data_IF_990653301245
#
_entry.id   IF_990653301245
#
_cell.length_a   1.000
_cell.length_b   1.000
_cell.length_c   1.000
_cell.angle_alpha   90.00
_cell.angle_beta   90.00
_cell.angle_gamma   90.00
#
_symmetry.space_group_name_H-M   'P 1'
#
loop_
_entity.id
_entity.type
_entity.pdbx_description
1 polymer ?
#
# COMPACT_ATOMS: atom_id res chain seq x y z
N UNK A 1 -10.66 30.47 -8.29
CA UNK A 1 -11.17 29.40 -7.68
C UNK A 1 -10.18 28.56 -8.24
N UNK A 2 -9.79 27.82 -7.81
CA UNK A 2 -8.79 26.66 -7.74
C UNK A 2 -9.11 25.31 -7.91
N UNK A 3 -10.27 24.92 -8.44
CA UNK A 3 -10.70 23.61 -8.48
C UNK A 3 -10.64 22.82 -9.69
N UNK A 4 -9.65 23.24 -10.77
CA UNK A 4 -9.17 22.49 -12.24
C UNK A 4 -8.08 21.91 -12.36
N UNK A 5 -7.05 22.26 -11.09
CA UNK A 5 -5.57 21.62 -11.14
C UNK A 5 -5.59 20.80 -11.17
N UNK A 6 -6.33 19.84 -9.89
CA UNK A 6 -6.40 18.97 -9.63
C UNK A 6 -6.93 17.40 -10.30
N UNK A 7 -7.52 17.42 -11.34
CA UNK A 7 -7.66 16.92 -12.69
C UNK A 7 -6.82 16.35 -13.98
N UNK A 8 -6.09 18.01 -13.86
CA UNK A 8 -4.72 17.96 -14.83
C UNK A 8 -3.89 17.29 -14.51
N UNK A 9 -3.31 17.01 -13.32
CA UNK A 9 -2.52 16.24 -12.57
C UNK A 9 -2.58 15.38 -11.13
N UNK A 10 -3.54 14.31 -11.57
CA UNK A 10 -4.20 13.37 -10.89
C UNK A 10 -2.72 12.62 -10.06
N UNK A 11 -1.76 12.74 -10.31
CA UNK A 11 -0.59 11.76 -9.11
C UNK A 11 -0.90 11.68 -7.47
N UNK A 12 -0.92 12.58 -6.94
CA UNK A 12 -1.07 12.51 -5.41
C UNK A 12 -2.15 11.40 -5.38
N UNK A 13 -3.35 11.60 -5.97
CA UNK A 13 -4.51 10.37 -5.89
C UNK A 13 -4.12 9.28 -6.42
N UNK A 14 -3.51 9.41 -7.64
CA UNK A 14 -2.69 7.49 -7.68
C UNK A 14 -1.90 6.96 -7.04
N UNK A 15 -1.24 7.99 -6.37
CA UNK A 15 -0.33 7.52 -5.14
C UNK A 15 -0.72 7.01 -3.94
N UNK A 16 -2.08 7.83 -3.22
CA UNK A 16 -2.94 7.46 -2.52
C UNK A 16 -3.39 5.87 -3.04
N UNK A 17 -4.33 6.18 -3.99
CA UNK A 17 -4.60 4.57 -4.40
C UNK A 17 -4.26 3.60 -4.41
N UNK A 18 -2.97 3.79 -5.02
CA UNK A 18 -2.02 2.68 -5.20
C UNK A 18 -1.35 1.95 -3.89
N UNK A 19 -1.20 3.07 -2.73
CA UNK A 19 -1.00 2.93 -1.49
C UNK A 19 -2.18 1.62 -0.84
N UNK A 20 -3.13 2.55 -0.60
CA UNK A 20 -4.46 1.85 0.01
C UNK A 20 -5.07 0.70 -1.25
N UNK A 21 -4.55 0.34 -2.52
CA UNK A 21 -4.45 -0.73 -2.35
C UNK A 21 -3.69 -1.68 -2.60
N UNK A 22 -2.31 -1.41 -2.61
CA UNK A 22 -1.38 -2.28 -1.89
C UNK A 22 -1.52 -3.04 -0.47
N UNK A 23 -1.96 -2.11 0.25
CA UNK A 23 -2.11 -2.64 1.73
C UNK A 23 -3.80 -3.25 1.73
N UNK A 24 -4.42 -3.00 0.81
CA UNK A 24 -5.27 -4.03 1.08
C UNK A 24 -5.28 -5.48 0.80
N UNK A 25 -4.50 -5.76 -0.90
CA UNK A 25 -3.97 -6.68 -1.19
C UNK A 25 -3.10 -7.55 -0.24
N UNK A 26 -2.55 -7.02 0.51
CA UNK A 26 -1.98 -7.82 1.14
C UNK A 26 -2.26 -8.32 2.51
N UNK A 27 -3.26 -7.29 2.98
CA UNK A 27 -4.19 -7.42 4.24
C UNK A 27 -5.94 -8.65 3.90
N UNK A 28 -6.45 -8.09 2.97
CA UNK A 28 -7.68 -8.87 2.72
C UNK A 28 -7.33 -10.27 1.75
N UNK A 29 -6.50 -10.28 1.25
CA UNK A 29 -5.87 -11.55 0.11
C UNK A 29 -4.65 -12.36 0.76
N UNK A 30 -4.02 -11.38 1.60
CA UNK A 30 -2.91 -12.39 2.05
C UNK A 30 -3.67 -13.06 3.44
N UNK A 31 -3.93 -12.01 4.41
CA UNK A 31 -4.23 -12.47 5.48
C UNK A 31 -5.78 -13.08 5.67
N UNK A 32 -6.27 -13.00 5.29
CA UNK A 32 -7.55 -13.35 5.37
C UNK A 32 -7.73 -14.49 4.43
N UNK A 33 -7.30 -14.81 3.36
CA UNK A 33 -6.84 -15.93 2.68
C UNK A 33 -6.34 -17.13 3.88
N UNK A 34 -4.84 -17.08 4.06
CA UNK A 34 -4.46 -17.79 5.18
C UNK A 34 -4.27 -18.02 6.85
N UNK A 35 -5.39 -16.94 7.60
CA UNK A 35 -5.12 -17.09 8.78
C UNK A 35 -6.64 -17.15 9.17
N UNK A 36 -8.04 -16.47 8.62
CA UNK A 36 -8.98 -16.44 8.78
C UNK A 36 -10.11 -17.69 8.21
N UNK A 37 -9.68 -17.26 7.09
CA UNK A 37 -10.33 -18.82 6.20
C UNK A 37 -10.22 -20.17 6.00
N UNK A 38 -8.98 -20.60 6.28
CA UNK A 38 -8.34 -21.55 6.43
C UNK A 38 -7.99 -22.18 5.09
N UNK A 39 -7.56 -21.07 4.17
CA UNK A 39 -7.90 -21.86 2.57
C UNK A 39 -7.26 -22.43 1.95
N UNK A 40 -6.65 -23.67 2.46
CA UNK A 40 -5.65 -24.14 2.18
C UNK A 40 -4.21 -23.72 1.84
N UNK A 41 -3.67 -22.22 1.68
CA UNK A 41 -3.46 -21.43 1.40
C UNK A 41 -1.97 -21.44 2.33
N UNK A 42 -0.66 -22.01 1.64
CA UNK A 42 0.54 -22.16 2.85
C UNK A 42 1.17 -20.79 2.79
N UNK A 43 1.80 -20.60 4.10
CA UNK A 43 2.75 -19.05 4.31
C UNK A 43 2.64 -18.75 3.17
N UNK A 44 3.49 -19.34 2.42
CA UNK A 44 4.11 -18.87 1.34
C UNK A 44 3.39 -17.60 0.67
N UNK A 45 2.02 -18.65 0.57
CA UNK A 45 1.29 -17.53 -0.15
C UNK A 45 0.99 -16.09 0.52
N UNK A 46 1.21 -15.94 1.53
CA UNK A 46 0.92 -14.51 2.15
C UNK A 46 1.88 -13.92 1.47
N UNK A 47 3.47 -14.45 2.12
CA UNK A 47 4.51 -13.75 1.46
C UNK A 47 4.26 -13.13 0.03
N UNK A 48 4.19 -14.03 -1.18
CA UNK A 48 3.65 -13.13 -2.55
C UNK A 48 3.10 -12.30 -2.77
N UNK A 49 1.78 -12.55 -1.85
CA UNK A 49 0.89 -11.43 -1.92
C UNK A 49 1.00 -10.48 -1.40
N UNK A 50 2.16 -10.10 -0.36
CA UNK A 50 2.45 -8.95 0.36
C UNK A 50 3.70 -8.45 -0.42
N UNK A 51 4.63 -9.05 -0.77
CA UNK A 51 5.50 -8.61 -1.96
C UNK A 51 4.54 -7.88 -3.15
N UNK A 52 3.83 -8.17 -3.56
CA UNK A 52 2.76 -7.81 -4.48
C UNK A 52 2.74 -6.14 -4.15
N UNK A 53 1.81 -6.46 -2.85
CA UNK A 53 1.32 -5.30 -2.18
C UNK A 53 2.12 -4.19 -2.19
N UNK A 54 3.46 -4.64 -1.43
CA UNK A 54 4.71 -3.79 -1.24
C UNK A 54 4.52 -3.22 -2.35
N UNK A 55 4.98 -3.73 -3.16
CA UNK A 55 5.63 -3.17 -4.85
C UNK A 55 4.60 -2.14 -4.88
N UNK A 56 3.24 -2.26 -4.76
CA UNK A 56 2.33 -1.39 -5.04
C UNK A 56 2.44 0.08 -4.38
N UNK A 57 2.68 -0.26 -3.16
CA UNK A 57 2.72 0.88 -1.93
C UNK A 57 3.84 1.23 -2.22
N UNK A 58 4.99 1.24 -2.43
CA UNK A 58 6.42 1.33 -2.89
C UNK A 58 6.14 1.96 -4.26
N UNK A 59 5.19 1.80 -5.13
CA UNK A 59 5.35 2.84 -6.57
C UNK A 59 4.23 3.95 -6.15
N UNK A 60 3.15 3.56 -5.59
CA UNK A 60 2.37 5.03 -4.89
C UNK A 60 3.01 5.78 -3.78
N UNK A 61 3.90 5.59 -2.97
CA UNK A 61 4.39 6.29 -2.18
C UNK A 61 5.95 6.85 -3.00
N UNK A 62 6.59 6.66 -3.99
CA UNK A 62 7.18 7.52 -5.09
C UNK A 62 6.57 8.40 -6.03
N UNK A 63 5.18 8.11 -6.37
CA UNK A 63 4.19 9.16 -6.84
C UNK A 63 3.67 10.34 -5.90
N UNK A 64 3.53 10.04 -4.96
CA UNK A 64 3.08 10.83 -3.67
C UNK A 64 4.69 11.71 -3.07
N UNK A 65 5.85 11.08 -3.48
CA UNK A 65 6.89 12.14 -2.52
C UNK A 65 7.20 13.02 -3.73
N UNK A 66 6.68 12.05 -4.83
CA UNK A 66 7.23 13.21 -6.55
C UNK A 66 5.99 14.58 -6.62
N UNK A 67 4.88 14.24 -6.46
CA UNK A 67 3.90 15.20 -5.81
C UNK A 67 4.07 16.23 -4.98
N UNK A 68 4.70 15.48 -3.62
CA UNK A 68 4.89 16.39 -2.20
C UNK A 68 6.36 17.22 -2.80
N UNK A 69 7.26 16.83 -3.80
CA UNK A 69 8.64 17.67 -4.09
C UNK A 69 8.16 18.45 -5.11
N UNK A 70 7.40 18.56 -5.62
CA UNK A 70 7.49 19.49 -7.45
C UNK A 70 6.83 20.80 -6.98
N UNK A 71 6.71 21.59 -7.99
CA UNK A 71 6.35 23.14 -7.69
C UNK A 71 4.63 23.20 -7.77
N UNK A 72 4.02 23.09 -6.90
CA UNK A 72 2.96 22.86 -7.09
C UNK A 72 1.91 24.07 -5.73
N UNK A 73 0.90 23.95 -6.03
CA UNK A 73 0.20 24.50 -4.89
C UNK A 73 -0.46 24.01 -3.54
N UNK A 74 -0.61 24.56 -2.40
CA UNK A 74 -0.46 24.02 -1.41
C UNK A 74 -1.21 22.84 -1.04
N UNK A 75 -2.48 22.27 -1.44
CA UNK A 75 -2.84 21.63 -1.37
C UNK A 75 -2.85 19.79 -2.24
N UNK A 76 -1.65 20.18 -3.21
CA UNK A 76 -1.44 18.74 -3.89
C UNK A 76 -0.03 18.58 -3.24
N UNK A 77 0.44 19.98 -2.20
CA UNK A 77 1.81 19.35 -1.64
C UNK A 77 1.35 18.68 -0.41
N UNK A 78 0.39 18.85 0.17
CA UNK A 78 0.04 18.72 1.28
C UNK A 78 -0.69 16.97 1.17
N UNK A 79 -1.27 16.88 -0.15
CA UNK A 79 -1.85 14.93 -0.88
C UNK A 79 -0.65 14.69 -0.76
N UNK A 80 0.39 15.05 -0.96
CA UNK A 80 1.22 14.08 -1.58
C UNK A 80 2.28 13.97 -0.23
N UNK A 81 2.28 14.98 0.52
CA UNK A 81 3.18 14.38 1.91
C UNK A 81 2.32 13.30 2.47
N UNK A 82 0.89 13.41 2.86
CA UNK A 82 0.05 12.32 3.27
C UNK A 82 0.21 10.99 2.79
N UNK A 83 -0.18 11.51 1.22
CA UNK A 83 0.07 9.74 0.64
C UNK A 83 1.67 9.33 0.58
N UNK A 84 2.59 10.08 1.33
CA UNK A 84 4.16 9.38 1.14
C UNK A 84 3.90 8.79 2.66
N UNK A 85 3.59 9.23 3.68
CA UNK A 85 3.36 8.63 5.17
C UNK A 85 2.45 7.91 5.58
N UNK A 86 1.37 7.93 4.50
CA UNK A 86 0.64 6.74 4.27
C UNK A 86 1.01 5.48 3.76
N UNK A 87 1.97 5.76 2.80
CA UNK A 87 2.93 4.58 1.67
C UNK A 87 4.17 3.96 3.40
N UNK A 88 4.37 4.48 4.06
CA UNK A 88 5.30 4.19 4.90
C UNK A 88 4.90 3.35 6.16
N UNK A 89 3.72 3.64 6.68
CA UNK A 89 3.01 3.11 7.26
C UNK A 89 1.99 1.41 6.62
N UNK A 90 2.13 1.67 5.49
CA UNK A 90 0.96 0.86 4.83
C UNK A 90 2.21 -0.23 5.04
N UNK A 91 3.54 0.11 4.04
CA UNK A 91 4.42 -0.39 3.85
C UNK A 91 5.25 -1.43 5.16
N UNK A 92 5.17 -0.34 6.68
CA UNK A 92 5.26 -1.42 7.98
C UNK A 92 4.27 -2.61 7.95
N UNK A 93 3.09 -2.07 7.95
CA UNK A 93 2.45 -2.95 8.07
C UNK A 93 2.87 -4.16 7.50
N UNK A 94 2.81 -4.23 5.89
CA UNK A 94 3.11 -5.54 5.13
C UNK A 94 4.15 -6.00 5.31
N UNK A 95 5.46 -5.18 5.99
CA UNK A 95 6.65 -5.70 6.11
C UNK A 95 6.14 -7.14 7.64
N UNK A 96 5.14 -6.32 8.42
CA UNK A 96 5.01 -7.07 9.64
C UNK A 96 4.24 -8.58 9.33
N UNK A 97 3.46 -8.10 8.06
CA UNK A 97 2.37 -8.99 7.56
C UNK A 97 3.35 -10.67 7.25
N UNK A 98 4.70 -9.86 6.45
CA UNK A 98 5.41 -10.90 5.87
C UNK A 98 6.45 -11.69 6.90
N UNK A 99 6.90 -10.81 7.95
CA UNK A 99 7.24 -11.49 8.83
C UNK A 99 5.96 -12.51 10.06
N UNK A 100 5.26 -12.12 10.11
CA UNK A 100 3.94 -13.22 10.21
C UNK A 100 3.69 -14.43 9.98
N UNK A 101 3.59 -14.34 7.95
CA UNK A 101 3.53 -15.31 7.41
C UNK A 101 4.98 -16.65 7.09
N UNK A 102 5.69 -16.04 7.90
CA UNK A 102 7.55 -16.53 8.50
C UNK A 102 7.50 -17.32 9.42
N UNK A 103 6.86 -17.29 10.29
CA UNK A 103 6.74 -16.67 11.91
C UNK A 103 6.14 -18.09 12.81
N UNK A 104 4.77 -17.58 11.81
CA UNK A 104 3.65 -18.21 12.43
C UNK A 104 2.99 -19.26 11.19
N UNK A 105 2.93 -20.01 12.20
CA UNK A 105 1.90 -21.73 12.15
C UNK A 105 1.07 -21.34 10.80
N UNK A 106 1.08 -21.73 9.90
CA UNK A 106 -0.59 -21.88 9.12
C UNK A 106 -1.55 -22.47 9.32
N UNK A 107 -2.51 -22.68 8.94
CA UNK A 107 -4.15 -23.56 9.86
C UNK A 107 -3.96 -24.95 9.44
N UNK A 108 -2.52 -25.34 8.36
CA UNK A 108 -2.22 -26.80 7.91
C UNK A 108 -0.85 -26.75 7.94
N UNK A 109 -0.44 -26.21 8.89
CA UNK A 109 1.20 -26.13 8.96
C UNK A 109 1.52 -26.48 10.59
#
# INVERSE_FOLDING_TARGET
MPRFDLLRRPQPFIGVLLVAGGWALSHQVGSNGVFDACARQSGGYVVIVSLLGLILTIIGGLYALRAWRGPAGSGRSFLGLVGALLALLAGFAILLQIAAGLILPTCFG
#
